data_IF_504949289726
#
_entry.id   IF_504949289726
#
_cell.length_a   1.000
_cell.length_b   1.000
_cell.length_c   1.000
_cell.angle_alpha   90.00
_cell.angle_beta   90.00
_cell.angle_gamma   90.00
#
_symmetry.space_group_name_H-M   'P 1'
#
loop_
_entity.id
_entity.type
_entity.pdbx_description
1 polymer ?
#
# COMPACT_ATOMS: atom_id res chain seq x y z
N UNK A 1 -17.63 -5.34 19.36
CA UNK A 1 -18.08 -3.92 18.91
C UNK A 1 -18.11 -2.66 19.42
N UNK A 2 -18.87 -3.04 20.90
CA UNK A 2 -18.79 -1.44 21.72
C UNK A 2 -17.42 -1.16 22.46
N UNK A 3 -16.79 -2.48 22.46
CA UNK A 3 -15.06 -2.27 23.28
C UNK A 3 -13.89 -1.76 22.09
N UNK A 4 -14.73 -2.43 20.86
CA UNK A 4 -13.80 -0.98 19.80
C UNK A 4 -14.25 -0.13 19.49
N UNK A 5 -15.37 -0.21 19.53
CA UNK A 5 -15.86 1.65 19.54
C UNK A 5 -15.57 2.68 20.06
N UNK A 6 -15.57 2.08 21.82
CA UNK A 6 -15.02 2.86 22.92
C UNK A 6 -13.28 3.00 22.95
N UNK A 7 -12.73 2.04 22.31
CA UNK A 7 -11.09 2.04 22.60
C UNK A 7 -10.87 3.31 21.56
N UNK A 8 -11.30 2.71 20.26
CA UNK A 8 -11.24 3.72 19.01
C UNK A 8 -11.52 5.45 19.52
N UNK A 9 -12.67 5.54 20.04
CA UNK A 9 -12.79 6.80 20.49
C UNK A 9 -11.72 7.81 21.20
N UNK A 10 -11.08 6.75 22.00
CA UNK A 10 -9.69 7.03 22.94
C UNK A 10 -8.71 7.43 21.96
N UNK A 11 -8.68 6.54 21.70
CA UNK A 11 -7.34 7.26 19.83
C UNK A 11 -7.57 7.59 19.47
N UNK A 12 -7.71 9.73 19.46
CA UNK A 12 -7.97 10.58 18.84
C UNK A 12 -6.45 11.07 18.11
N UNK A 13 -5.57 10.25 17.97
CA UNK A 13 -4.32 10.85 16.96
C UNK A 13 -4.03 9.89 15.97
N UNK A 14 -4.26 10.38 14.91
CA UNK A 14 -3.20 9.39 13.97
C UNK A 14 -1.77 8.84 14.34
N UNK A 15 -1.20 9.38 15.16
CA UNK A 15 0.31 8.92 15.48
C UNK A 15 -0.54 7.26 16.54
N UNK A 16 -0.99 7.72 17.73
CA UNK A 16 -1.77 6.64 18.64
C UNK A 16 -2.12 5.36 17.76
N UNK A 17 -3.22 6.01 16.36
CA UNK A 17 -3.61 4.85 15.45
C UNK A 17 -2.76 4.25 14.72
N UNK A 18 -1.44 4.84 14.55
CA UNK A 18 -0.09 4.13 14.18
C UNK A 18 0.07 3.63 14.97
N UNK A 19 0.51 3.72 15.95
CA UNK A 19 1.30 3.16 17.37
C UNK A 19 0.46 1.37 17.34
N UNK A 20 -1.23 1.96 17.60
CA UNK A 20 -1.94 0.34 17.46
C UNK A 20 -1.61 -0.70 16.18
N UNK A 21 -1.64 0.00 15.14
CA UNK A 21 -1.42 -0.89 13.76
C UNK A 21 -0.28 -1.51 13.92
N UNK A 22 1.11 -1.48 14.92
CA UNK A 22 2.08 -2.18 14.67
C UNK A 22 2.00 -3.64 15.47
N UNK A 23 0.89 -3.21 16.06
CA UNK A 23 0.69 -4.73 16.49
C UNK A 23 -0.26 -6.23 15.65
N UNK A 24 -0.60 -5.49 14.45
CA UNK A 24 -1.31 -6.06 13.12
C UNK A 24 -0.05 -7.06 12.31
N UNK A 25 -0.50 -8.05 12.30
CA UNK A 25 0.31 -9.02 11.87
C UNK A 25 -0.06 -9.01 10.11
N UNK A 26 0.91 -9.18 9.50
CA UNK A 26 0.36 -9.64 7.80
C UNK A 26 0.12 -11.02 7.67
N UNK A 27 -1.11 -11.86 7.56
CA UNK A 27 -1.10 -12.86 6.72
C UNK A 27 -1.79 -13.01 5.65
N UNK A 28 -1.86 -13.71 4.67
CA UNK A 28 -2.37 -13.72 3.31
C UNK A 28 -3.28 -14.48 3.26
N UNK A 29 -4.66 -13.67 2.82
CA UNK A 29 -6.07 -14.37 2.74
C UNK A 29 -6.28 -16.21 2.72
N UNK A 30 -5.43 -16.87 1.73
CA UNK A 30 -5.51 -18.19 2.21
C UNK A 30 -4.96 -18.61 3.13
N UNK A 31 -4.00 -18.17 3.68
CA UNK A 31 -3.91 -18.67 5.10
C UNK A 31 -4.47 -18.87 6.34
N UNK A 32 -5.22 -17.46 5.99
CA UNK A 32 -6.23 -17.08 7.18
C UNK A 32 -7.50 -17.27 6.96
N UNK A 33 -7.86 -17.27 5.97
CA UNK A 33 -9.37 -17.30 5.24
C UNK A 33 -9.96 -18.26 4.31
N UNK A 34 -8.57 -19.14 3.96
CA UNK A 34 -8.76 -20.39 2.83
C UNK A 34 -9.79 -19.94 1.49
N UNK A 35 -9.42 -18.71 1.39
CA UNK A 35 -9.58 -17.80 0.02
C UNK A 35 -8.66 -17.26 -0.27
N UNK A 36 -8.40 -16.81 -1.89
CA UNK A 36 -7.56 -16.47 -2.93
C UNK A 36 -8.01 -14.93 -2.71
N UNK A 37 -9.03 -14.12 -2.03
CA UNK A 37 -9.14 -12.62 -2.03
C UNK A 37 -10.38 -12.60 -0.91
N UNK A 38 -10.32 -12.28 -0.17
CA UNK A 38 -11.21 -11.71 0.96
C UNK A 38 -11.32 -10.65 1.66
N UNK A 39 -11.94 -9.83 1.27
CA UNK A 39 -12.29 -8.40 2.34
C UNK A 39 -12.88 -8.16 3.21
N UNK A 40 -12.15 -8.78 4.51
CA UNK A 40 -12.48 -8.77 5.67
C UNK A 40 -13.11 -6.84 6.36
N UNK A 41 -14.30 -7.46 7.36
CA UNK A 41 -14.93 -6.38 7.66
C UNK A 41 -13.71 -5.47 8.59
N UNK A 42 -13.92 -4.22 9.31
CA UNK A 42 -12.65 -3.50 10.08
C UNK A 42 -12.81 -4.32 11.84
N UNK A 43 -14.09 -4.84 12.13
CA UNK A 43 -14.66 -5.48 13.17
C UNK A 43 -13.56 -6.80 12.99
N UNK A 44 -13.39 -7.33 12.70
CA UNK A 44 -12.63 -8.35 12.26
C UNK A 44 -11.34 -8.83 11.87
N UNK A 45 -10.85 -7.70 11.19
CA UNK A 45 -9.50 -7.31 11.30
C UNK A 45 -8.64 -7.12 13.15
N UNK A 46 -9.91 -6.24 13.45
CA UNK A 46 -9.45 -5.85 14.85
C UNK A 46 -9.69 -7.23 16.00
N UNK A 47 -10.48 -7.96 15.77
CA UNK A 47 -10.32 -8.96 16.74
C UNK A 47 -9.43 -9.85 16.74
N UNK A 48 -8.91 -10.22 15.37
CA UNK A 48 -7.97 -11.04 15.00
C UNK A 48 -6.55 -10.83 15.01
N UNK A 49 -6.41 -9.19 15.39
CA UNK A 49 -5.33 -8.57 15.22
C UNK A 49 -4.31 -9.35 13.82
N UNK A 50 -4.98 -10.03 12.79
CA UNK A 50 -3.89 -10.77 11.48
C UNK A 50 -4.68 -10.25 10.43
N UNK A 51 -4.73 -10.13 9.31
CA UNK A 51 -4.78 -10.05 8.15
C UNK A 51 -4.08 -9.39 6.77
N UNK A 52 -4.76 -9.18 5.73
CA UNK A 52 -3.33 -9.25 4.74
C UNK A 52 -3.45 -7.49 4.32
N UNK A 53 -2.91 -6.86 3.02
CA UNK A 53 -3.39 -5.65 3.21
C UNK A 53 -4.41 -4.89 2.71
N UNK A 54 -5.18 -5.46 2.67
CA UNK A 54 -7.04 -4.98 1.82
C UNK A 54 -7.49 -4.96 3.58
N UNK A 55 -7.28 -6.02 4.42
CA UNK A 55 -7.81 -6.06 5.95
C UNK A 55 -7.27 -4.75 6.50
N UNK A 56 -5.96 -4.57 6.56
CA UNK A 56 -5.28 -3.53 7.41
C UNK A 56 -5.85 -2.11 6.74
N UNK A 57 -5.75 -2.09 5.37
CA UNK A 57 -6.33 -0.86 4.82
C UNK A 57 -7.71 -0.12 5.20
N UNK A 58 -8.20 -1.07 4.93
CA UNK A 58 -9.73 -1.41 5.75
C UNK A 58 -10.37 -0.92 7.06
N UNK A 59 -9.43 -1.74 8.36
CA UNK A 59 -9.57 -1.09 9.33
C UNK A 59 -8.81 0.12 9.40
N UNK A 60 -7.82 0.65 9.11
CA UNK A 60 -7.15 1.99 9.37
C UNK A 60 -7.93 3.06 8.60
N UNK A 61 -8.82 3.20 7.34
CA UNK A 61 -9.42 3.99 6.97
C UNK A 61 -11.01 3.88 7.86
N UNK A 62 -11.50 2.77 7.94
CA UNK A 62 -12.71 3.10 9.26
C UNK A 62 -12.53 4.11 11.07
N UNK A 63 -11.03 3.27 10.97
CA UNK A 63 -10.62 4.19 11.95
C UNK A 63 -10.58 5.91 11.79
N UNK A 64 -9.92 6.09 10.95
CA UNK A 64 -9.58 7.38 10.41
C UNK A 64 -10.69 8.28 9.85
N UNK A 65 -12.13 7.46 9.75
CA UNK A 65 -13.29 7.95 8.78
C UNK A 65 -13.68 8.19 10.20
N UNK A 66 -14.06 7.00 10.85
CA UNK A 66 -15.38 7.31 11.68
C UNK A 66 -14.77 7.86 13.27
N UNK A 67 -13.82 7.15 13.43
CA UNK A 67 -13.59 7.98 15.29
C UNK A 67 -12.71 9.32 15.03
N UNK A 68 -11.52 9.14 14.44
CA UNK A 68 -10.95 10.46 14.24
C UNK A 68 -11.92 11.56 13.41
N UNK A 69 -12.38 11.04 12.35
CA UNK A 69 -13.25 12.15 11.79
C UNK A 69 -12.75 12.91 11.04
N UNK A 70 -11.47 11.96 10.45
CA UNK A 70 -10.87 13.14 9.24
C UNK A 70 -12.18 13.20 8.13
N UNK A 71 -11.90 14.07 7.22
CA UNK A 71 -13.24 14.10 6.15
C UNK A 71 -13.10 13.65 5.00
N UNK A 72 -11.46 13.70 4.78
CA UNK A 72 -11.09 12.99 3.33
C UNK A 72 -9.96 11.75 3.68
N UNK A 73 -11.14 10.44 3.59
CA UNK A 73 -10.16 9.10 3.65
C UNK A 73 -10.50 8.04 2.65
N UNK A 74 -9.76 7.47 2.15
CA UNK A 74 -9.72 6.58 1.03
C UNK A 74 -9.35 5.38 0.91
N UNK A 75 -9.62 4.35 0.53
CA UNK A 75 -8.98 2.99 0.23
C UNK A 75 -8.31 2.69 -1.12
N UNK A 76 -6.86 2.72 -1.29
CA UNK A 76 -6.59 2.74 -2.87
C UNK A 76 -5.64 1.36 -2.57
N UNK A 77 -6.37 1.01 -4.04
CA UNK A 77 -5.40 -0.35 -4.32
C UNK A 77 -4.75 0.03 -5.53
N UNK A 78 -3.37 -0.42 -5.29
CA UNK A 78 -2.43 -0.40 -6.43
C UNK A 78 -1.51 -1.44 -6.84
N UNK A 79 -1.64 -1.63 -8.44
CA UNK A 79 -1.02 -2.96 -9.03
C UNK A 79 0.01 -2.25 -9.53
N UNK A 80 1.32 -3.10 -9.50
CA UNK A 80 2.32 -2.70 -10.15
C UNK A 80 3.71 -4.08 -10.47
N UNK A 81 4.79 -3.51 -10.60
CA UNK A 81 6.30 -3.88 -10.44
C UNK A 81 6.88 -3.91 -9.40
N UNK A 82 7.75 -4.62 -8.37
CA UNK A 82 8.94 -4.46 -7.47
C UNK A 82 9.92 -5.73 -7.61
N UNK A 83 10.73 -5.39 -6.72
CA UNK A 83 11.58 -6.77 -6.96
C UNK A 83 11.41 -7.67 -6.14
N UNK A 84 11.43 -8.86 -6.10
CA UNK A 84 11.41 -10.02 -5.27
C UNK A 84 13.36 -10.47 -4.91
N UNK A 85 13.87 -10.10 -4.09
CA UNK A 85 14.89 -11.10 -3.56
C UNK A 85 15.09 -12.32 -3.19
N UNK A 86 16.44 -13.08 -4.04
CA UNK A 86 16.17 -14.31 -3.33
C UNK A 86 17.41 -14.59 -2.76
N UNK A 87 17.70 -15.24 -1.65
CA UNK A 87 19.24 -15.36 -1.04
C UNK A 87 19.78 -16.60 -1.21
N UNK A 88 20.55 -16.60 -2.07
CA UNK A 88 21.30 -18.19 -2.18
C UNK A 88 22.32 -18.55 -1.02
N UNK A 89 22.06 -19.09 0.12
CA UNK A 89 23.00 -19.89 0.66
C UNK A 89 23.95 -20.18 0.53
N UNK A 90 24.45 -20.69 -0.34
CA UNK A 90 25.35 -21.72 -0.92
C UNK A 90 26.78 -20.88 -1.55
N UNK A 91 26.02 -19.15 -1.92
CA UNK A 91 26.44 -18.50 -2.92
C UNK A 91 26.89 -17.54 -1.85
N UNK A 92 26.22 -17.00 -0.87
CA UNK A 92 26.09 -15.67 0.09
C UNK A 92 25.14 -14.67 -0.82
N UNK A 93 25.16 -14.87 -2.41
CA UNK A 93 24.44 -13.53 -2.84
C UNK A 93 23.16 -13.77 -2.79
N UNK A 94 23.01 -12.44 -3.04
CA UNK A 94 21.61 -12.13 -3.33
C UNK A 94 21.16 -11.64 -4.90
N UNK A 95 19.95 -12.45 -5.31
CA UNK A 95 19.30 -12.10 -6.53
C UNK A 95 18.44 -11.47 -6.25
N UNK A 96 17.68 -10.94 -7.85
CA UNK A 96 16.37 -10.48 -7.39
C UNK A 96 15.59 -10.92 -9.11
N UNK A 97 14.35 -10.60 -8.90
CA UNK A 97 13.19 -10.54 -10.40
C UNK A 97 12.51 -9.93 -9.87
N UNK A 98 12.10 -8.95 -10.98
CA UNK A 98 11.09 -8.43 -11.47
C UNK A 98 9.37 -9.20 -10.86
N UNK A 99 8.65 -8.76 -10.81
CA UNK A 99 7.58 -9.55 -10.15
C UNK A 99 6.30 -8.21 -10.33
N UNK A 100 5.15 -9.03 -10.82
CA UNK A 100 3.69 -8.08 -10.25
C UNK A 100 3.33 -8.47 -9.34
N UNK A 101 2.59 -7.59 -8.59
CA UNK A 101 1.31 -7.71 -7.13
C UNK A 101 0.49 -6.89 -7.19
N UNK A 102 -0.01 -7.06 -6.18
CA UNK A 102 -1.33 -5.50 -5.69
C UNK A 102 -0.91 -5.14 -4.21
N UNK A 103 -1.16 -4.50 -3.87
CA UNK A 103 -0.83 -3.68 -2.16
C UNK A 103 -2.15 -2.61 -2.08
N UNK A 104 -2.70 -2.80 -1.20
CA UNK A 104 -3.76 -1.90 -0.45
C UNK A 104 -3.20 -1.46 0.82
N UNK A 105 -3.59 -0.11 0.62
CA UNK A 105 -3.24 1.40 1.41
C UNK A 105 -4.43 2.34 1.76
N UNK A 106 -4.04 2.55 3.30
CA UNK A 106 -5.20 4.12 3.11
C UNK A 106 -4.40 5.14 3.24
N UNK A 107 -5.17 6.28 2.63
CA UNK A 107 -4.63 7.67 1.70
C UNK A 107 -5.81 8.48 2.47
N UNK A 108 -5.40 9.70 3.50
CA UNK A 108 -5.97 10.71 3.93
C UNK A 108 -5.51 12.02 3.62
N UNK A 109 -6.18 12.82 3.93
CA UNK A 109 -5.48 14.64 3.95
C UNK A 109 -6.11 15.04 5.24
N UNK A 110 -5.25 15.83 5.96
CA UNK A 110 -5.60 16.31 7.47
C UNK A 110 -4.21 17.39 7.39
N UNK A 111 -4.81 18.79 7.31
CA UNK A 111 -4.10 19.69 7.80
C UNK A 111 -3.65 20.18 6.00
N UNK A 112 -3.89 19.93 4.96
CA UNK A 112 -3.59 20.46 3.74
C UNK A 112 -2.39 19.41 3.59
N UNK A 113 -2.30 18.37 3.76
CA UNK A 113 -1.20 17.29 3.61
C UNK A 113 -1.70 15.67 3.30
N UNK A 114 -1.47 15.50 1.81
CA UNK A 114 -1.76 14.04 1.77
C UNK A 114 -0.59 12.81 1.94
N UNK A 115 -1.49 12.03 3.40
CA UNK A 115 -0.50 11.29 3.93
C UNK A 115 -1.15 9.58 3.77
N UNK A 116 -0.56 8.78 3.89
CA UNK A 116 -0.70 7.31 3.79
C UNK A 116 -0.07 5.94 4.52
N UNK A 117 -1.18 5.39 4.75
CA UNK A 117 -0.93 4.08 6.04
C UNK A 117 -0.97 2.62 5.25
N UNK A 118 0.32 2.11 5.35
CA UNK A 118 0.21 0.70 4.88
C UNK A 118 1.37 0.00 5.66
N UNK A 119 0.85 -1.28 5.83
CA UNK A 119 0.87 -2.35 6.35
C UNK A 119 2.30 -2.50 6.34
N UNK A 120 2.90 -2.45 4.71
CA UNK A 120 4.57 -2.63 4.62
C UNK A 120 5.57 -1.06 4.84
N UNK A 121 4.61 -0.26 5.14
CA UNK A 121 5.32 1.00 5.17
C UNK A 121 4.70 1.83 5.83
N UNK A 122 5.36 3.01 6.68
CA UNK A 122 4.83 3.89 8.07
C UNK A 122 5.00 5.13 7.26
N UNK A 123 4.13 5.53 6.44
CA UNK A 123 4.39 6.89 6.04
C UNK A 123 3.23 8.01 6.49
N UNK A 124 3.95 8.01 7.98
CA UNK A 124 3.38 9.35 8.90
C UNK A 124 4.40 10.70 8.91
N UNK A 125 5.08 11.03 8.13
CA UNK A 125 5.59 12.23 8.50
C UNK A 125 5.98 12.67 6.52
N UNK A 126 4.90 11.78 5.48
CA UNK A 126 5.51 12.15 3.89
C UNK A 126 4.27 13.12 3.48
N UNK A 127 4.26 13.98 2.58
CA UNK A 127 3.18 15.12 2.17
C UNK A 127 3.30 14.59 0.89
N UNK A 128 2.91 13.57 0.24
CA UNK A 128 2.72 13.45 -1.27
C UNK A 128 2.15 14.01 -1.93
N UNK A 129 2.33 14.39 -3.36
CA UNK A 129 1.47 15.42 -4.53
C UNK A 129 0.80 14.98 -4.44
N UNK A 130 0.09 13.74 -4.86
CA UNK A 130 -1.27 12.97 -5.31
C UNK A 130 -1.10 11.33 -4.86
N UNK A 131 -2.23 10.67 -5.26
CA UNK A 131 -2.39 9.78 -5.07
C UNK A 131 -1.54 8.90 -6.11
N UNK A 132 -0.81 8.77 -6.83
CA UNK A 132 -0.20 8.40 -8.47
C UNK A 132 0.99 8.10 -7.28
N UNK A 133 1.76 9.66 -6.91
CA UNK A 133 2.82 9.26 -6.16
C UNK A 133 3.12 8.13 -5.13
N UNK A 134 2.07 7.91 -4.08
CA UNK A 134 1.84 7.37 -3.15
C UNK A 134 2.38 5.59 -4.15
N UNK A 135 1.35 5.20 -5.20
CA UNK A 135 1.73 4.15 -5.55
C UNK A 135 2.99 4.02 -6.69
N UNK A 136 3.57 4.80 -7.21
CA UNK A 136 4.77 4.61 -7.65
C UNK A 136 6.05 4.71 -6.48
N UNK A 137 5.69 4.96 -5.48
CA UNK A 137 6.76 4.55 -4.44
C UNK A 137 6.58 3.04 -3.90
N UNK A 138 5.18 2.99 -4.06
CA UNK A 138 4.99 1.42 -3.67
C UNK A 138 4.97 0.47 -4.72
N UNK A 139 5.50 0.77 -5.88
CA UNK A 139 5.79 0.30 -7.28
C UNK A 139 6.56 1.11 -8.10
N UNK A 140 8.20 0.87 -7.02
CA UNK A 140 8.79 1.20 -7.52
C UNK A 140 10.00 1.05 -9.33
N UNK A 141 9.45 -0.27 -9.51
CA UNK A 141 9.66 -0.60 -11.69
C UNK A 141 8.70 -0.73 -12.02
N UNK A 142 7.57 -0.15 -11.55
CA UNK A 142 6.57 0.33 -12.88
C UNK A 142 5.03 0.52 -11.56
N UNK A 143 4.37 1.46 -11.61
CA UNK A 143 3.05 1.33 -11.36
C UNK A 143 2.19 1.36 -12.90
N UNK A 144 0.81 0.60 -12.64
CA UNK A 144 0.08 0.19 -13.73
C UNK A 144 -0.96 0.63 -14.03
N UNK A 145 -2.05 0.17 -12.32
CA UNK A 145 -2.97 0.18 -12.24
C UNK A 145 -3.21 0.98 -11.03
N UNK A 146 -4.24 1.56 -10.63
CA UNK A 146 -4.63 2.83 -9.14
C UNK A 146 -6.31 2.30 -9.26
N UNK A 147 -6.76 1.73 -8.17
CA UNK A 147 -8.09 1.85 -7.78
C UNK A 147 -8.14 2.35 -6.75
N UNK A 148 -9.46 3.38 -6.16
CA UNK A 148 -9.51 4.19 -5.48
C UNK A 148 -11.35 3.64 -4.97
N UNK A 149 -11.06 3.54 -3.68
CA UNK A 149 -12.31 2.87 -3.07
C UNK A 149 -12.74 3.72 -1.81
N UNK A 150 -14.35 3.83 -1.54
CA UNK A 150 -14.60 4.70 -0.50
C UNK A 150 -14.12 3.83 0.77
N UNK A 151 -13.65 4.50 1.69
CA UNK A 151 -13.81 3.44 3.26
C UNK A 151 -14.40 2.78 3.80
N UNK A 152 -15.50 3.14 3.87
CA UNK A 152 -16.43 3.21 4.47
C UNK A 152 -17.33 1.24 4.41
N UNK A 153 -17.28 1.19 2.55
CA UNK A 153 -18.31 0.37 2.06
C UNK A 153 -17.95 -0.33 1.13
N UNK A 154 -16.32 0.03 0.53
CA UNK A 154 -15.45 -0.44 -0.59
C UNK A 154 -16.03 -0.18 -1.66
N UNK A 155 -16.90 0.53 -1.95
CA UNK A 155 -17.49 0.83 -3.61
C UNK A 155 -16.43 1.78 -4.20
N UNK A 156 -16.43 1.18 -5.25
CA UNK A 156 -15.07 2.29 -6.25
C UNK A 156 -15.50 3.13 -6.68
N UNK A 157 -14.56 4.63 -6.45
CA UNK A 157 -15.36 5.92 -6.76
C UNK A 157 -14.37 6.04 -8.16
N UNK A 158 -13.34 5.46 -7.90
CA UNK A 158 -12.82 6.09 -9.43
C UNK A 158 -11.13 4.75 -10.03
N UNK A 159 -11.07 4.67 -10.77
CA UNK A 159 -9.89 3.97 -11.28
C UNK A 159 -8.63 4.38 -12.57
N UNK A 160 -7.51 4.53 -12.10
CA UNK A 160 -6.49 4.75 -13.60
C UNK A 160 -5.69 3.65 -13.87
N UNK A 161 -5.69 3.33 -15.16
CA UNK A 161 -5.29 1.96 -16.08
C UNK A 161 -3.97 2.17 -17.10
N UNK A 162 -3.02 2.19 -16.91
CA UNK A 162 -1.65 2.66 -17.64
C UNK A 162 -2.42 2.19 -19.46
N UNK A 163 -1.50 2.55 -20.26
CA UNK A 163 -2.73 2.01 -21.63
C UNK A 163 -1.50 0.91 -22.15
N UNK A 164 -2.21 0.35 -23.29
CA UNK A 164 -1.40 -1.00 -23.93
C UNK A 164 -0.34 -0.52 -24.42
N UNK A 165 1.05 -0.91 -24.09
CA UNK A 165 2.57 -0.52 -25.02
C UNK A 165 3.35 0.39 -24.18
N UNK A 166 2.90 1.00 -22.88
CA UNK A 166 3.09 2.05 -22.01
C UNK A 166 4.12 1.19 -20.78
N UNK A 167 3.57 -0.20 -20.70
CA UNK A 167 4.24 -1.28 -19.71
C UNK A 167 5.73 -1.82 -19.85
N UNK A 168 6.91 -1.08 -19.76
CA UNK A 168 7.99 -1.77 -19.97
C UNK A 168 8.56 -1.93 -18.28
N UNK A 169 9.00 -3.21 -18.18
CA UNK A 169 9.60 -4.07 -16.74
C UNK A 169 10.88 -2.88 -16.51
N UNK A 170 11.13 -2.17 -15.04
CA UNK A 170 11.71 -1.16 -14.54
C UNK A 170 12.10 0.11 -15.11
N UNK A 171 10.58 0.22 -15.53
CA UNK A 171 10.25 1.73 -16.22
C UNK A 171 8.74 2.12 -15.26
N UNK A 172 8.75 3.09 -14.71
CA UNK A 172 7.29 3.57 -13.85
C UNK A 172 6.73 4.44 -14.79
N UNK A 173 5.61 4.12 -15.62
CA UNK A 173 4.55 5.16 -16.67
C UNK A 173 4.42 5.90 -16.28
N UNK A 174 3.72 6.53 -14.94
CA UNK A 174 3.75 7.80 -14.15
C UNK A 174 4.53 8.33 -14.01
N UNK A 175 6.19 8.44 -13.95
CA UNK A 175 7.43 8.96 -13.93
C UNK A 175 7.70 10.34 -13.81
N UNK A 176 6.43 10.68 -12.60
CA UNK A 176 7.09 12.40 -12.48
C UNK A 176 8.72 12.40 -11.56
N UNK A 177 8.78 13.39 -11.34
CA UNK A 177 10.31 13.94 -10.99
C UNK A 177 10.47 13.41 -9.17
N UNK A 178 10.14 12.40 -8.88
CA UNK A 178 9.98 11.79 -7.98
C UNK A 178 11.17 12.65 -7.02
N UNK A 179 10.97 12.84 -5.47
CA UNK A 179 11.96 13.26 -4.63
C UNK A 179 12.49 12.19 -3.98
N UNK A 180 13.43 11.61 -4.20
CA UNK A 180 13.66 10.60 -3.88
C UNK A 180 13.88 10.40 -2.20
N UNK A 181 13.32 9.31 -0.99
CA UNK A 181 13.56 8.85 0.18
C UNK A 181 14.96 8.48 0.18
N UNK A 182 15.75 8.82 0.87
CA UNK A 182 17.25 8.47 1.44
C UNK A 182 17.08 6.96 1.81
N UNK A 183 16.32 5.97 1.90
CA UNK A 183 16.24 4.62 2.01
C UNK A 183 16.02 3.80 0.94
N UNK A 184 15.37 4.07 -0.02
CA UNK A 184 15.96 3.09 -1.81
C UNK A 184 16.88 3.33 -2.06
N UNK A 185 17.40 2.46 -2.17
CA UNK A 185 18.78 1.94 -2.94
C UNK A 185 18.68 2.43 -4.59
N UNK A 186 19.10 3.76 -4.58
CA UNK A 186 19.49 4.15 -6.32
C UNK A 186 19.45 2.77 -7.08
N UNK A 187 18.55 2.71 -8.79
CA UNK A 187 18.93 2.24 -9.92
C UNK A 187 20.61 2.77 -9.91
N UNK A 188 21.68 1.65 -9.90
CA UNK A 188 22.81 2.78 -10.75
C UNK A 188 22.96 2.59 -12.05
N UNK A 189 22.95 3.78 -12.84
CA UNK A 189 23.06 4.25 -13.89
C UNK A 189 24.37 3.17 -14.45
N UNK A 190 23.21 2.41 -15.43
CA UNK A 190 23.49 1.24 -16.30
C UNK A 190 22.92 -0.20 -16.31
N UNK A 191 21.81 -0.17 -14.95
CA UNK A 191 21.16 -1.06 -15.03
C UNK A 191 20.16 -0.90 -15.51
N UNK A 192 19.91 -0.02 -16.63
CA UNK A 192 19.08 -0.16 -17.72
C UNK A 192 19.03 -0.40 -18.71
N UNK A 193 20.20 -1.17 -19.28
CA UNK A 193 20.19 -2.20 -20.89
C UNK A 193 20.28 -3.19 -20.28
N UNK A 194 19.08 -3.83 -20.22
CA UNK A 194 18.68 -4.94 -21.14
C UNK A 194 17.59 -5.77 -20.75
N UNK A 195 16.55 -5.18 -20.91
CA UNK A 195 15.13 -5.22 -21.16
C UNK A 195 14.96 -5.84 -22.75
N UNK A 196 15.22 -7.48 -22.76
CA UNK A 196 15.14 -8.04 -23.84
C UNK A 196 13.52 -7.75 -24.30
N UNK A 197 12.80 -7.45 -25.08
CA UNK A 197 11.80 -7.31 -25.45
C UNK A 197 11.61 -8.95 -25.80
N UNK A 198 10.64 -9.17 -24.85
CA UNK A 198 10.05 -10.95 -24.95
C UNK A 198 8.74 -10.77 -26.50
N UNK A 199 9.04 -11.23 -27.02
CA UNK A 199 8.24 -11.44 -28.42
C UNK A 199 6.98 -12.75 -27.99
#
# INVERSE_FOLDING_TARGET
WADYCGYMEKITSDTLVALEMKFYKWVSDWDLWNKSDHWAVPDVVWVNKKDDCEGLARLSGDMLGRFVKIPEVHWLEYYGFYRKYYYNPDTGEWTYKVVTGGHAITVYKKDEKLLAFSNTSWWNNLNFQDFIEIGEQTFPEGLYWVICRHWDNGKMQWQEKAKEGEILEGTNIFHRRLRLMGSLKHLKRGEIKRVKQLG
#
